data_IF_798679965817
#
_entry.id   IF_798679965817
#
_cell.length_a   1.000
_cell.length_b   1.000
_cell.length_c   1.000
_cell.angle_alpha   90.00
_cell.angle_beta   90.00
_cell.angle_gamma   90.00
#
_symmetry.space_group_name_H-M   'P 1'
#
loop_
_entity.id
_entity.type
_entity.pdbx_description
1 polymer ?
#
# COMPACT_ATOMS: atom_id res chain seq x y z
N UNK A 1 -4.01 40.27 -67.14
CA UNK A 1 -3.46 39.74 -65.52
C UNK A 1 -3.79 40.68 -64.34
N UNK A 2 -3.25 41.69 -64.07
CA UNK A 2 -4.13 42.48 -62.89
C UNK A 2 -5.33 41.39 -62.01
N UNK A 3 -6.51 41.56 -62.88
CA UNK A 3 -7.71 41.40 -62.48
C UNK A 3 -7.69 39.81 -61.28
N UNK A 4 -6.50 39.05 -61.93
CA UNK A 4 -6.97 37.38 -61.50
C UNK A 4 -5.74 37.66 -60.49
N UNK A 5 -4.80 38.09 -59.99
CA UNK A 5 -4.10 37.81 -59.21
C UNK A 5 -5.05 38.55 -57.88
N UNK A 6 -5.63 39.29 -57.88
CA UNK A 6 -6.67 39.83 -56.97
C UNK A 6 -8.12 39.11 -56.37
N UNK A 7 -8.27 38.26 -57.19
CA UNK A 7 -9.58 37.17 -56.98
C UNK A 7 -8.92 35.77 -56.18
N UNK A 8 -7.72 35.77 -56.07
CA UNK A 8 -6.88 34.57 -55.78
C UNK A 8 -5.76 35.04 -55.03
N UNK A 9 -5.58 36.25 -54.62
CA UNK A 9 -5.13 37.17 -52.98
C UNK A 9 -5.99 36.69 -51.88
N UNK A 10 -7.10 37.06 -52.18
CA UNK A 10 -8.25 37.21 -51.06
C UNK A 10 -8.27 35.90 -50.52
N UNK A 11 -8.55 34.77 -51.51
CA UNK A 11 -9.02 33.69 -51.27
C UNK A 11 -7.81 32.85 -50.30
N UNK A 12 -6.75 33.06 -50.84
CA UNK A 12 -5.24 32.68 -50.01
C UNK A 12 -5.14 33.23 -48.77
N UNK A 13 -5.03 34.36 -48.82
CA UNK A 13 -5.56 35.08 -47.71
C UNK A 13 -6.75 34.44 -46.48
N UNK A 14 -7.79 34.32 -46.71
CA UNK A 14 -8.27 33.76 -45.45
C UNK A 14 -8.14 32.17 -45.79
N UNK A 15 -7.80 31.29 -46.88
CA UNK A 15 -7.23 30.22 -46.36
C UNK A 15 -6.46 29.84 -45.48
N UNK A 16 -5.38 30.86 -45.71
CA UNK A 16 -4.12 31.30 -44.49
C UNK A 16 -4.74 31.44 -42.95
N UNK A 17 -5.79 32.74 -43.00
CA UNK A 17 -6.47 33.02 -41.43
C UNK A 17 -7.06 31.62 -41.41
N UNK A 18 -7.52 30.85 -41.65
CA UNK A 18 -8.59 29.53 -41.44
C UNK A 18 -7.37 28.58 -40.33
N UNK A 19 -6.59 28.27 -41.68
CA UNK A 19 -5.17 27.45 -40.85
C UNK A 19 -5.19 28.22 -39.45
N UNK A 20 -4.54 29.27 -39.45
CA UNK A 20 -3.92 29.88 -38.03
C UNK A 20 -4.67 30.01 -36.81
N UNK A 21 -6.32 29.60 -37.38
CA UNK A 21 -6.95 30.03 -36.31
C UNK A 21 -7.28 28.23 -35.77
N UNK A 22 -7.41 27.29 -36.56
CA UNK A 22 -7.45 25.96 -36.77
C UNK A 22 -6.50 25.56 -35.47
N UNK A 23 -5.00 26.05 -36.46
CA UNK A 23 -3.99 25.80 -35.78
C UNK A 23 -3.42 26.21 -34.36
N UNK A 24 -4.12 27.37 -33.85
CA UNK A 24 -3.91 27.96 -32.56
C UNK A 24 -5.23 27.56 -31.48
N UNK A 25 -6.44 27.19 -32.01
CA UNK A 25 -7.50 26.27 -31.57
C UNK A 25 -6.80 24.69 -30.94
N UNK A 26 -5.94 24.24 -31.97
CA UNK A 26 -5.49 22.67 -31.37
C UNK A 26 -4.46 22.87 -30.82
N UNK A 27 -3.62 24.22 -30.42
CA UNK A 27 -2.41 24.07 -29.76
C UNK A 27 -2.70 24.43 -28.13
N UNK A 28 -4.09 25.30 -28.04
CA UNK A 28 -4.42 25.59 -26.91
C UNK A 28 -5.35 24.63 -26.41
N UNK A 29 -6.00 24.02 -26.89
CA UNK A 29 -6.50 22.49 -26.51
C UNK A 29 -5.24 21.64 -26.17
N UNK A 30 -3.95 21.54 -26.35
CA UNK A 30 -2.90 20.43 -26.09
C UNK A 30 -2.40 20.86 -24.95
N UNK A 31 -2.76 22.36 -24.42
CA UNK A 31 -1.68 22.84 -23.35
C UNK A 31 -2.73 22.91 -22.06
N UNK A 32 -3.95 22.66 -22.20
CA UNK A 32 -5.46 22.65 -21.82
C UNK A 32 -5.35 21.11 -21.04
N UNK A 33 -5.17 19.83 -22.23
CA UNK A 33 -5.01 19.14 -21.76
C UNK A 33 -3.37 18.36 -20.67
N UNK A 34 -2.41 19.24 -21.07
CA UNK A 34 -1.48 19.04 -20.22
C UNK A 34 -1.56 19.43 -18.97
N UNK A 35 -2.32 20.54 -18.72
CA UNK A 35 -2.61 21.24 -17.48
C UNK A 35 -3.50 20.06 -16.37
N UNK A 36 -4.60 19.79 -17.26
CA UNK A 36 -5.50 18.67 -16.82
C UNK A 36 -4.34 17.38 -16.43
N UNK A 37 -3.72 17.12 -17.05
CA UNK A 37 -2.99 15.75 -16.44
C UNK A 37 -2.01 15.98 -15.43
N UNK A 38 -1.31 16.62 -15.55
CA UNK A 38 -0.25 17.43 -14.31
C UNK A 38 -1.40 17.66 -13.25
N UNK A 39 -2.60 18.36 -13.04
CA UNK A 39 -3.36 18.28 -12.14
C UNK A 39 -3.78 17.31 -11.73
N UNK A 40 -4.16 16.12 -12.15
CA UNK A 40 -4.60 14.91 -11.91
C UNK A 40 -3.55 14.11 -11.21
N UNK A 41 -1.70 14.28 -11.86
CA UNK A 41 -0.74 13.48 -11.04
C UNK A 41 -0.69 14.33 -10.15
N UNK A 42 -0.63 15.59 -9.57
CA UNK A 42 -0.60 16.34 -8.27
C UNK A 42 -1.52 15.82 -7.58
N UNK A 43 -3.00 15.85 -7.87
CA UNK A 43 -4.05 15.38 -7.03
C UNK A 43 -3.74 13.72 -6.12
N UNK A 44 -3.54 12.85 -6.83
CA UNK A 44 -2.92 11.33 -7.25
C UNK A 44 -1.66 11.52 -6.02
N UNK A 45 -0.41 12.70 -6.16
CA UNK A 45 0.47 12.60 -5.38
C UNK A 45 0.14 13.02 -4.45
N UNK A 46 -0.68 14.16 -3.47
CA UNK A 46 -1.16 14.67 -2.52
C UNK A 46 -2.10 13.52 -1.70
N UNK A 47 -2.40 12.50 -2.88
CA UNK A 47 -3.86 11.46 -1.60
C UNK A 47 -2.92 10.48 -1.35
N UNK A 48 -1.64 10.31 -2.03
CA UNK A 48 -0.95 9.53 -1.77
C UNK A 48 -0.06 9.56 -0.41
N UNK A 49 0.47 10.97 -0.28
CA UNK A 49 0.90 11.40 0.55
C UNK A 49 0.42 11.48 2.00
N UNK A 50 -1.30 12.03 1.86
CA UNK A 50 -2.14 12.12 2.79
C UNK A 50 -2.20 10.74 3.43
N UNK A 51 -2.69 9.73 2.59
CA UNK A 51 -2.47 8.59 3.11
C UNK A 51 -1.12 7.37 3.75
N UNK A 52 -0.16 8.02 3.35
CA UNK A 52 0.95 7.91 3.96
C UNK A 52 0.99 8.16 5.41
N UNK A 53 0.69 9.15 5.18
CA UNK A 53 0.42 10.54 6.60
C UNK A 53 -0.36 9.85 7.84
N UNK A 54 -1.52 9.21 7.13
CA UNK A 54 -2.45 8.65 7.71
C UNK A 54 -1.83 7.80 9.23
N UNK A 55 -1.94 8.07 10.35
CA UNK A 55 -1.45 7.24 11.23
C UNK A 55 -1.84 6.33 11.30
N UNK A 56 -0.99 4.88 11.15
CA UNK A 56 -1.20 3.56 11.08
C UNK A 56 -1.84 3.12 12.32
N UNK A 57 -3.12 3.15 12.31
CA UNK A 57 -4.15 2.35 13.34
C UNK A 57 -3.25 0.52 13.59
N UNK A 58 -3.42 0.42 14.52
CA UNK A 58 -2.82 -1.03 15.12
C UNK A 58 -3.86 -1.53 15.66
N UNK A 59 -4.32 -2.65 15.30
CA UNK A 59 -4.96 -3.81 16.39
C UNK A 59 -4.50 -4.84 16.48
N UNK A 60 -5.19 -5.72 18.00
CA UNK A 60 -4.43 -6.77 17.93
C UNK A 60 -5.19 -7.74 16.74
N UNK A 61 -3.98 -9.14 16.52
CA UNK A 61 -4.38 -10.26 15.75
C UNK A 61 -5.51 -11.11 15.70
N UNK A 62 -5.45 -10.99 17.55
CA UNK A 62 -6.50 -11.85 18.12
C UNK A 62 -6.74 -11.56 19.52
N UNK A 63 -7.72 -11.82 19.98
CA UNK A 63 -7.93 -11.33 21.59
C UNK A 63 -7.59 -12.07 22.74
N UNK A 64 -6.68 -12.95 22.60
CA UNK A 64 -5.49 -13.41 23.33
C UNK A 64 -4.18 -12.55 23.63
N UNK A 65 -4.02 -12.19 24.99
CA UNK A 65 -2.23 -11.98 25.38
C UNK A 65 -1.28 -12.68 24.68
N UNK A 66 -0.22 -12.33 24.32
CA UNK A 66 1.05 -13.15 24.12
C UNK A 66 1.34 -14.24 24.59
N UNK A 67 2.05 -15.28 24.42
CA UNK A 67 2.47 -16.41 24.85
C UNK A 67 3.70 -15.91 25.59
N UNK A 68 4.44 -15.79 24.19
CA UNK A 68 6.34 -15.12 24.16
C UNK A 68 5.86 -13.56 23.51
N UNK A 69 6.71 -12.58 24.04
CA UNK A 69 6.61 -11.62 23.61
C UNK A 69 8.45 -11.37 22.21
N UNK A 70 7.93 -10.19 21.98
CA UNK A 70 9.26 -9.88 21.17
C UNK A 70 10.53 -9.68 22.40
N UNK A 71 11.46 -10.24 21.56
CA UNK A 71 12.85 -9.92 22.50
C UNK A 71 14.15 -9.42 21.89
N UNK A 72 14.14 -9.35 20.32
CA UNK A 72 15.36 -8.78 19.50
C UNK A 72 16.07 -9.35 19.99
N UNK A 73 17.56 -9.26 20.17
CA UNK A 73 18.73 -9.81 20.37
C UNK A 73 18.70 -9.66 21.69
N UNK A 74 19.20 -11.17 22.28
CA UNK A 74 19.22 -11.29 24.15
C UNK A 74 20.04 -12.52 23.73
N UNK A 75 20.79 -12.56 25.31
CA UNK A 75 21.07 -13.76 26.07
C UNK A 75 20.68 -14.74 26.29
N UNK A 76 20.91 -15.90 26.01
CA UNK A 76 19.72 -17.43 26.09
C UNK A 76 20.81 -17.41 27.93
N UNK A 77 20.03 -18.47 28.59
CA UNK A 77 20.74 -19.53 29.91
C UNK A 77 22.02 -19.89 29.41
N UNK A 78 22.68 -20.02 28.57
CA UNK A 78 23.86 -20.68 28.43
C UNK A 78 24.94 -19.54 27.76
N UNK A 79 24.64 -18.11 27.74
CA UNK A 79 25.12 -17.11 27.46
C UNK A 79 25.14 -16.46 25.92
N UNK A 80 24.49 -17.49 25.09
CA UNK A 80 24.62 -17.50 23.86
C UNK A 80 23.42 -16.30 23.20
N UNK A 81 23.98 -15.84 22.25
CA UNK A 81 23.10 -14.55 21.59
C UNK A 81 22.22 -15.36 20.56
N UNK A 82 21.17 -14.91 20.76
CA UNK A 82 19.68 -14.96 20.30
C UNK A 82 19.30 -14.14 19.77
N UNK A 83 18.02 -14.25 18.62
CA UNK A 83 17.30 -13.57 17.97
C UNK A 83 15.65 -13.62 18.23
N UNK A 84 15.01 -13.26 18.77
CA UNK A 84 13.53 -13.60 18.92
C UNK A 84 12.45 -12.30 18.38
N UNK A 85 12.92 -12.22 16.55
CA UNK A 85 12.35 -11.40 16.34
C UNK A 85 10.53 -10.74 16.18
N UNK A 86 9.90 -11.86 16.66
CA UNK A 86 8.22 -12.11 16.61
C UNK A 86 7.60 -12.33 18.13
N UNK A 87 6.86 -12.24 18.33
CA UNK A 87 5.40 -12.36 18.87
C UNK A 87 4.81 -13.19 18.56
N UNK A 88 4.77 -14.26 19.59
CA UNK A 88 3.46 -15.79 19.72
C UNK A 88 2.29 -15.24 20.57
N UNK A 89 0.79 -16.13 19.64
CA UNK A 89 -0.28 -15.61 20.10
C UNK A 89 -0.74 -17.09 20.37
N UNK A 90 -1.17 -17.54 22.11
CA UNK A 90 -2.23 -18.60 22.05
C UNK A 90 -3.01 -18.77 21.36
N UNK A 91 -3.73 -19.76 20.33
CA UNK A 91 -5.23 -19.49 19.79
C UNK A 91 -6.00 -20.63 19.56
N UNK A 92 -7.22 -20.81 19.66
CA UNK A 92 -7.84 -21.68 19.79
C UNK A 92 -8.59 -22.87 18.13
N UNK A 93 -8.19 -23.78 17.76
CA UNK A 93 -8.19 -24.08 16.43
C UNK A 93 -9.87 -23.90 15.48
N UNK A 94 -9.75 -22.98 14.72
CA UNK A 94 -10.58 -22.45 13.92
C UNK A 94 -10.29 -20.68 14.38
N UNK A 95 -9.75 -20.18 15.54
CA UNK A 95 -10.00 -19.23 15.91
C UNK A 95 -9.72 -17.94 14.64
N UNK A 96 -10.44 -16.11 14.54
CA UNK A 96 -10.01 -15.53 13.67
C UNK A 96 -9.30 -14.77 13.95
N UNK A 97 -8.32 -15.02 13.04
CA UNK A 97 -7.04 -14.05 12.85
C UNK A 97 -7.02 -12.62 11.93
N UNK A 98 -6.77 -11.69 12.53
CA UNK A 98 -7.27 -10.36 11.82
C UNK A 98 -5.90 -9.56 11.40
N UNK A 99 -6.12 -8.71 10.55
CA UNK A 99 -4.96 -7.65 10.19
C UNK A 99 -4.48 -6.95 11.30
N UNK A 100 -3.52 -6.81 11.63
CA UNK A 100 -2.88 -5.82 12.48
C UNK A 100 -2.75 -3.98 12.09
N UNK A 101 -2.77 -4.29 10.86
CA UNK A 101 -2.85 -2.99 10.11
C UNK A 101 -3.35 -2.33 8.56
N UNK A 102 -3.94 -1.62 8.42
CA UNK A 102 -3.89 -1.80 7.10
C UNK A 102 -2.81 -1.59 6.22
N UNK A 103 -3.22 -2.24 4.74
CA UNK A 103 -2.22 -2.58 4.16
C UNK A 103 -2.34 -3.57 2.88
N UNK A 104 -1.52 -3.88 2.27
CA UNK A 104 -1.62 -4.56 0.81
C UNK A 104 -1.10 -6.16 1.14
N UNK A 105 -1.68 -7.27 0.89
CA UNK A 105 -0.95 -8.35 0.82
C UNK A 105 -0.32 -8.84 -0.62
N UNK A 106 1.29 -9.12 0.05
CA UNK A 106 2.79 -9.27 -1.29
C UNK A 106 2.64 -10.47 -1.14
N UNK A 107 2.43 -11.51 -0.55
CA UNK A 107 2.65 -13.14 -0.56
C UNK A 107 2.09 -13.74 0.34
N UNK A 108 1.21 -14.32 -0.39
CA UNK A 108 0.72 -16.15 0.84
C UNK A 108 1.88 -16.99 0.87
N UNK A 109 2.34 -17.78 1.48
CA UNK A 109 3.18 -18.93 1.59
C UNK A 109 2.68 -20.03 2.25
N UNK A 110 2.25 -21.27 2.17
CA UNK A 110 1.51 -22.19 3.36
C UNK A 110 0.46 -22.03 4.16
N UNK A 111 1.08 -21.68 5.17
CA UNK A 111 0.26 -21.35 6.23
C UNK A 111 0.73 -20.00 7.12
N UNK A 112 1.39 -18.89 6.05
CA UNK A 112 2.15 -17.80 6.44
C UNK A 112 1.22 -16.72 5.66
N UNK A 113 0.68 -15.71 6.11
CA UNK A 113 0.81 -14.71 4.95
C UNK A 113 1.32 -13.56 5.83
N UNK A 114 2.22 -12.34 4.20
CA UNK A 114 2.81 -11.48 4.22
C UNK A 114 2.20 -10.09 3.54
N UNK A 115 2.03 -9.12 4.71
CA UNK A 115 1.40 -8.08 3.82
C UNK A 115 2.28 -6.83 4.66
N UNK A 116 2.00 -5.30 3.60
CA UNK A 116 2.59 -4.30 3.90
C UNK A 116 1.97 -3.33 4.05
N UNK A 117 2.01 -2.57 5.39
CA UNK A 117 1.20 -1.73 6.45
C UNK A 117 1.53 -0.55 5.11
N UNK A 118 0.37 0.42 5.01
CA UNK A 118 0.58 2.05 4.45
C UNK A 118 1.78 2.88 5.19
N UNK A 119 1.96 2.45 6.57
CA UNK A 119 3.56 3.44 7.08
C UNK A 119 4.34 2.64 6.60
N UNK A 120 4.69 1.56 6.04
CA UNK A 120 5.72 0.85 5.46
C UNK A 120 6.12 -0.48 5.98
N UNK A 121 5.77 -0.60 7.15
CA UNK A 121 6.38 -1.63 7.63
C UNK A 121 5.23 -2.96 7.05
N UNK A 122 6.47 -4.17 7.35
CA UNK A 122 5.81 -5.15 6.82
C UNK A 122 5.20 -6.76 8.05
N UNK A 123 4.33 -7.38 7.80
CA UNK A 123 4.18 -8.23 8.52
C UNK A 123 4.18 -9.01 8.28
N UNK A 124 4.27 -10.04 8.65
CA UNK A 124 4.43 -11.58 8.18
C UNK A 124 3.49 -12.75 9.41
N UNK A 125 2.53 -12.95 9.29
CA UNK A 125 1.79 -13.71 10.29
C UNK A 125 1.74 -14.83 9.88
N UNK A 126 2.31 -16.59 10.69
CA UNK A 126 2.49 -17.12 10.51
C UNK A 126 1.48 -18.15 11.49
N UNK A 127 1.09 -19.86 10.82
CA UNK A 127 0.53 -20.40 11.67
C UNK A 127 -1.03 -20.44 11.44
N UNK A 128 -1.51 -20.52 10.53
CA UNK A 128 -2.56 -20.27 9.65
C UNK A 128 -3.33 -21.59 9.16
N UNK A 129 -4.34 -21.69 9.19
CA UNK A 129 -4.92 -23.49 8.61
C UNK A 129 -5.88 -22.77 7.29
N UNK A 130 -6.41 -21.54 7.40
CA UNK A 130 -6.81 -20.95 5.79
C UNK A 130 -6.29 -19.56 5.73
N UNK A 131 -6.06 -18.76 4.59
CA UNK A 131 -6.01 -17.76 3.97
C UNK A 131 -7.05 -17.67 3.52
N UNK A 132 -7.75 -16.01 3.71
CA UNK A 132 -8.97 -15.95 3.36
C UNK A 132 -8.90 -14.53 2.29
N UNK A 133 -7.45 -14.04 2.13
CA UNK A 133 -7.37 -12.99 1.04
C UNK A 133 -6.11 -13.79 0.28
N UNK A 134 -5.79 -12.79 -1.12
CA UNK A 134 -5.18 -13.15 -2.46
C UNK A 134 -4.49 -11.97 -2.30
N UNK A 135 -3.24 -12.70 -2.66
CA UNK A 135 -1.74 -11.51 -2.92
C UNK A 135 -2.56 -10.40 -3.96
N UNK A 136 -1.96 -9.13 -3.72
CA UNK A 136 -2.55 -7.73 -4.18
C UNK A 136 -4.04 -7.52 -3.48
N UNK A 137 -4.83 -7.90 -2.63
CA UNK A 137 -5.65 -7.49 -1.57
C UNK A 137 -5.31 -6.54 -1.02
N UNK A 138 -6.57 -5.26 -1.00
CA UNK A 138 -6.04 -4.32 0.26
C UNK A 138 -6.80 -4.86 1.49
N UNK A 139 -5.74 -4.73 2.74
CA UNK A 139 -6.57 -5.24 3.92
C UNK A 139 -7.03 -3.47 4.72
N UNK A 140 -8.01 -4.40 5.71
CA UNK A 140 -8.49 -2.76 6.60
C UNK A 140 -8.05 -3.25 7.83
N UNK A 141 -7.62 -1.97 8.59
CA UNK A 141 -7.27 -2.64 10.42
C UNK A 141 -8.31 -3.89 10.59
N UNK A 142 -8.17 -4.29 11.36
CA UNK A 142 -8.87 -5.66 11.97
C UNK A 142 -10.04 -6.53 11.45
N UNK A 143 -9.51 -6.29 9.77
CA UNK A 143 -10.05 -7.42 9.12
C UNK A 143 -9.89 -8.60 8.71
N UNK A 144 -10.33 -9.75 8.66
CA UNK A 144 -10.47 -11.62 9.20
C UNK A 144 -9.55 -11.58 7.91
N UNK A 145 -8.05 -12.12 8.24
CA UNK A 145 -7.48 -12.31 7.37
C UNK A 145 -7.26 -14.24 7.02
N UNK A 146 -7.62 -14.77 7.87
CA UNK A 146 -8.04 -16.18 7.94
C UNK A 146 -7.98 -17.21 9.47
N UNK A 147 -7.78 -18.45 9.27
CA UNK A 147 -8.12 -19.16 11.04
C UNK A 147 -6.77 -20.01 11.36
N UNK A 148 -7.14 -19.51 12.65
CA UNK A 148 -5.57 -20.36 13.14
C UNK A 148 -5.53 -21.97 12.95
N UNK A 149 -4.49 -22.51 12.46
CA UNK A 149 -4.57 -23.88 13.15
C UNK A 149 -4.42 -24.83 13.98
N UNK A 150 -4.96 -26.14 14.02
CA UNK A 150 -4.47 -26.65 15.29
C UNK A 150 -3.60 -26.65 15.93
N UNK A 151 -3.95 -26.82 17.75
CA UNK A 151 -2.15 -26.78 18.66
C UNK A 151 -1.42 -25.48 18.13
N UNK A 152 -1.56 -24.58 17.39
CA UNK A 152 -0.79 -23.61 16.64
C UNK A 152 -0.84 -22.36 17.81
N UNK A 153 0.66 -21.80 17.69
CA UNK A 153 0.54 -20.46 18.11
C UNK A 153 0.08 -19.27 16.88
N UNK A 154 -0.04 -18.46 16.67
CA UNK A 154 -0.10 -17.45 15.46
C UNK A 154 1.29 -16.88 16.24
N UNK A 155 1.85 -17.09 15.33
CA UNK A 155 3.48 -15.72 15.17
C UNK A 155 3.30 -14.98 14.56
N UNK A 156 3.50 -13.69 14.87
CA UNK A 156 3.30 -12.28 14.25
C UNK A 156 5.38 -11.29 14.18
N UNK A 157 5.75 -11.22 13.08
CA UNK A 157 7.12 -10.08 13.08
C UNK A 157 6.38 -8.91 12.48
N UNK A 158 6.91 -8.22 12.86
CA UNK A 158 6.59 -7.03 12.47
C UNK A 158 8.54 -6.27 12.32
N UNK A 159 8.72 -5.79 10.53
CA UNK A 159 9.84 -5.13 10.32
C UNK A 159 9.42 -3.73 9.60
N UNK A 160 10.42 -2.88 9.57
CA UNK A 160 10.23 -1.65 8.97
C UNK A 160 11.70 -1.54 8.19
N UNK A 161 12.21 -1.60 7.01
CA UNK A 161 13.25 -1.99 6.34
C UNK A 161 14.00 -3.47 7.26
N UNK A 162 15.19 -2.96 7.22
CA UNK A 162 15.80 -4.00 8.00
C UNK A 162 15.47 -4.33 9.74
N UNK A 163 14.89 -3.55 10.24
CA UNK A 163 14.79 -3.57 11.68
C UNK A 163 13.57 -4.24 12.06
N UNK A 164 13.25 -5.23 12.96
CA UNK A 164 12.33 -5.51 13.41
C UNK A 164 11.54 -5.36 15.10
N UNK A 165 10.71 -4.81 14.58
CA UNK A 165 9.65 -3.73 15.79
C UNK A 165 8.99 -4.24 16.72
N UNK A 166 8.45 -4.79 17.93
CA UNK A 166 7.52 -5.07 19.02
C UNK A 166 6.49 -4.93 18.64
N UNK A 167 5.31 -5.47 18.19
CA UNK A 167 3.97 -5.39 18.00
C UNK A 167 3.81 -5.16 19.29
N UNK A 168 3.93 -5.49 20.38
CA UNK A 168 3.18 -5.02 21.70
C UNK A 168 3.49 -2.84 21.88
N UNK A 169 4.62 -2.79 21.53
CA UNK A 169 5.15 -1.40 21.92
C UNK A 169 4.27 -0.60 20.93
N UNK A 170 3.72 -0.97 19.29
CA UNK A 170 3.03 -0.54 18.67
C UNK A 170 1.65 -0.83 18.64
N UNK A 171 0.87 -1.61 20.02
CA UNK A 171 -0.62 -1.53 20.25
C UNK A 171 -0.81 -0.87 21.26
N UNK A 172 0.50 -0.15 21.85
CA UNK A 172 -0.03 0.96 23.34
C UNK A 172 0.15 2.29 22.74
N UNK A 173 -1.18 2.85 23.06
CA UNK A 173 -1.27 3.99 22.70
C UNK A 173 -0.41 4.95 23.18
#
# INVERSE_FOLDING_TARGET
MRRFLDKWGTAIAAVACALTIVFAAVYTRQDDLKRIAAQEARAAQDQSLQDAQAETVWARPVLSAPSEGFRGAYRDEHGLWRMQPYTRYPVAYGQSVTAVCAGEVLMISGDSLTYRCAGGETITCAGLSSVMVKIGDTLHCGQRVGMAARDAEITLQVRKGEEYLDLESLLSP
#
